data_IF_189607363977
#
_entry.id   IF_189607363977
#
_cell.length_a   1.000
_cell.length_b   1.000
_cell.length_c   1.000
_cell.angle_alpha   90.00
_cell.angle_beta   90.00
_cell.angle_gamma   90.00
#
_symmetry.space_group_name_H-M   'P 1'
#
loop_
_entity.id
_entity.type
_entity.pdbx_description
1 polymer ?
#
# COMPACT_ATOMS: atom_id res chain seq x y z
N UNK A 1 -16.13 -22.18 -21.66
CA UNK A 1 -16.24 -20.67 -21.30
C UNK A 1 -17.13 -20.37 -22.01
N UNK A 2 -17.52 -18.99 -21.83
CA UNK A 2 -18.83 -18.41 -22.71
C UNK A 2 -18.78 -17.31 -23.01
N UNK A 3 -19.23 -16.34 -24.01
CA UNK A 3 -19.38 -15.35 -23.92
C UNK A 3 -21.04 -14.89 -24.12
N UNK A 4 -21.20 -13.55 -23.38
CA UNK A 4 -22.76 -13.00 -22.87
C UNK A 4 -22.73 -12.13 -23.89
N UNK A 5 -23.24 -11.66 -24.84
CA UNK A 5 -23.91 -10.49 -25.27
C UNK A 5 -25.09 -9.96 -24.84
N UNK A 6 -25.19 -9.05 -24.50
CA UNK A 6 -26.45 -7.66 -24.16
C UNK A 6 -26.58 -6.55 -24.80
N UNK A 7 -27.83 -6.87 -25.21
CA UNK A 7 -28.30 -5.70 -26.13
C UNK A 7 -29.45 -5.06 -25.73
N UNK A 8 -29.86 -3.60 -25.88
CA UNK A 8 -30.92 -2.94 -25.23
C UNK A 8 -32.09 -3.04 -26.21
N UNK A 9 -32.89 -4.12 -25.84
CA UNK A 9 -34.29 -4.45 -26.59
C UNK A 9 -35.54 -3.86 -25.84
N UNK A 10 -36.41 -3.44 -26.63
CA UNK A 10 -37.73 -2.75 -25.79
C UNK A 10 -38.41 -4.27 -25.09
N UNK A 11 -39.03 -3.36 -23.97
CA UNK A 11 -39.35 -4.52 -22.91
C UNK A 11 -40.81 -4.98 -23.57
N UNK A 12 -41.74 -4.26 -24.16
CA UNK A 12 -43.26 -4.69 -25.22
C UNK A 12 -42.55 -5.16 -26.43
N UNK A 13 -41.78 -4.76 -27.01
CA UNK A 13 -41.48 -5.95 -28.08
C UNK A 13 -40.13 -5.87 -28.32
N UNK A 14 -39.53 -7.13 -28.15
CA UNK A 14 -38.27 -7.21 -28.59
C UNK A 14 -37.61 -7.39 -29.50
N UNK A 15 -38.29 -7.43 -30.62
CA UNK A 15 -38.03 -7.01 -31.82
C UNK A 15 -37.22 -5.74 -31.91
N UNK A 16 -37.68 -4.91 -31.18
CA UNK A 16 -37.30 -3.53 -31.42
C UNK A 16 -36.00 -3.45 -30.53
N UNK A 17 -35.21 -3.22 -30.95
CA UNK A 17 -33.46 -2.83 -30.20
C UNK A 17 -33.94 -0.97 -30.25
N UNK A 18 -33.21 -0.74 -29.65
CA UNK A 18 -33.06 0.93 -29.09
C UNK A 18 -31.50 1.32 -29.79
N UNK A 19 -30.92 0.56 -30.95
CA UNK A 19 -29.89 1.36 -31.63
C UNK A 19 -29.04 2.15 -31.30
N UNK A 20 -28.76 2.34 -29.82
CA UNK A 20 -28.03 3.72 -29.19
C UNK A 20 -26.10 3.12 -29.68
N UNK A 21 -26.33 2.23 -30.06
CA UNK A 21 -24.97 1.29 -30.05
C UNK A 21 -24.14 0.47 -28.80
N UNK A 22 -25.16 0.53 -28.06
CA UNK A 22 -24.31 0.28 -26.91
C UNK A 22 -24.74 -1.55 -26.90
N UNK A 23 -23.38 -2.26 -26.90
CA UNK A 23 -23.39 -3.58 -26.31
C UNK A 23 -22.59 -3.97 -25.54
N UNK A 24 -22.31 -4.48 -24.11
CA UNK A 24 -22.19 -5.20 -23.29
C UNK A 24 -21.82 -6.70 -23.21
N UNK A 25 -20.39 -6.57 -24.02
CA UNK A 25 -20.01 -7.83 -23.62
C UNK A 25 -19.60 -8.63 -22.41
N UNK A 26 -20.03 -9.27 -21.92
CA UNK A 26 -19.50 -10.33 -20.33
C UNK A 26 -18.72 -12.00 -20.51
N UNK A 27 -17.68 -11.99 -20.62
CA UNK A 27 -16.79 -13.05 -20.91
C UNK A 27 -16.54 -14.03 -19.54
N UNK A 28 -16.81 -15.27 -19.68
CA UNK A 28 -16.72 -16.18 -18.16
C UNK A 28 -15.57 -17.45 -18.23
N UNK A 29 -15.15 -17.07 -17.25
CA UNK A 29 -14.16 -18.23 -17.20
C UNK A 29 -14.78 -19.48 -16.58
N UNK A 30 -15.16 -19.20 -16.26
CA UNK A 30 -15.89 -20.44 -15.53
C UNK A 30 -17.49 -21.22 -16.18
N UNK A 31 -18.11 -20.69 -17.35
CA UNK A 31 -18.76 -20.50 -18.13
C UNK A 31 -19.02 -22.55 -18.97
N UNK A 32 -19.92 -23.20 -18.82
CA UNK A 32 -20.04 -24.41 -19.53
C UNK A 32 -20.25 -24.47 -20.73
N UNK A 33 -20.36 -24.25 -21.59
CA UNK A 33 -21.21 -24.22 -22.76
C UNK A 33 -19.58 -23.88 -24.04
N UNK A 34 -18.84 -23.40 -23.88
CA UNK A 34 -17.54 -23.81 -24.44
C UNK A 34 -17.62 -23.36 -26.32
N UNK A 35 -18.24 -22.21 -25.91
CA UNK A 35 -18.76 -21.92 -27.22
C UNK A 35 -17.81 -20.64 -27.87
N UNK A 36 -16.96 -20.28 -26.96
CA UNK A 36 -15.71 -19.29 -27.57
C UNK A 36 -14.68 -19.95 -28.67
N UNK A 37 -13.47 -19.05 -29.41
CA UNK A 37 -12.71 -19.34 -30.08
C UNK A 37 -11.89 -19.59 -29.59
N UNK A 38 -10.97 -20.88 -30.06
CA UNK A 38 -10.03 -21.21 -29.20
C UNK A 38 -8.81 -20.19 -28.47
N UNK A 39 -8.40 -19.07 -29.18
CA UNK A 39 -7.86 -17.71 -28.70
C UNK A 39 -8.27 -17.24 -27.55
N UNK A 40 -9.53 -17.43 -27.54
CA UNK A 40 -10.41 -16.04 -26.32
C UNK A 40 -10.41 -17.54 -25.04
N UNK A 41 -10.43 -18.71 -25.56
CA UNK A 41 -10.67 -19.87 -24.53
C UNK A 41 -9.19 -19.86 -23.83
N UNK A 42 -8.45 -19.61 -24.48
CA UNK A 42 -6.73 -19.67 -23.64
C UNK A 42 -6.51 -18.46 -23.27
N UNK A 43 -6.56 -17.13 -23.93
CA UNK A 43 -6.82 -16.29 -23.44
C UNK A 43 -7.50 -16.03 -21.51
N UNK A 44 -8.94 -16.45 -21.45
CA UNK A 44 -9.92 -16.66 -20.39
C UNK A 44 -8.93 -17.62 -19.23
N UNK A 45 -8.12 -18.80 -19.90
CA UNK A 45 -7.37 -19.76 -19.43
C UNK A 45 -6.34 -19.13 -18.21
N UNK A 46 -5.37 -17.94 -19.01
CA UNK A 46 -4.90 -17.49 -18.82
C UNK A 46 -5.23 -16.57 -17.45
N UNK A 47 -6.20 -15.94 -17.41
CA UNK A 47 -6.71 -15.04 -16.84
C UNK A 47 -7.72 -15.23 -15.59
N UNK A 48 -7.31 -16.93 -15.24
CA UNK A 48 -8.56 -17.83 -14.62
C UNK A 48 -6.70 -18.69 -13.92
N UNK A 49 -5.42 -18.19 -14.12
CA UNK A 49 -4.43 -18.72 -13.68
C UNK A 49 -4.25 -20.35 -14.00
N UNK A 50 -4.91 -20.71 -15.59
CA UNK A 50 -4.34 -22.32 -15.62
C UNK A 50 -3.85 -21.84 -16.73
N UNK A 51 -2.42 -22.89 -16.82
CA UNK A 51 -0.86 -22.96 -17.69
C UNK A 51 -2.17 -22.99 -19.11
N UNK A 52 -1.61 -22.34 -20.33
CA UNK A 52 -1.96 -22.07 -21.51
C UNK A 52 -0.67 -22.15 -22.36
N UNK A 53 -0.83 -24.07 -23.23
CA UNK A 53 0.29 -23.88 -23.73
C UNK A 53 0.04 -23.76 -25.08
N UNK A 54 1.67 -23.29 -25.97
CA UNK A 54 1.35 -23.29 -27.21
C UNK A 54 0.17 -21.89 -28.09
N UNK A 55 0.24 -20.61 -27.10
CA UNK A 55 -0.55 -19.79 -27.66
C UNK A 55 0.22 -18.67 -27.53
N UNK A 56 0.82 -18.55 -28.70
CA UNK A 56 2.06 -16.99 -29.05
C UNK A 56 1.25 -15.49 -28.25
N UNK A 57 -0.20 -15.37 -28.61
CA UNK A 57 -0.66 -14.15 -28.12
C UNK A 57 -0.54 -14.07 -25.79
N UNK A 58 -0.75 -15.24 -25.60
CA UNK A 58 -0.89 -15.46 -24.45
C UNK A 58 0.73 -15.36 -23.63
N UNK A 59 1.31 -15.93 -24.36
CA UNK A 59 2.87 -16.26 -24.15
C UNK A 59 3.46 -14.19 -24.18
N UNK A 60 3.34 -13.64 -25.26
CA UNK A 60 3.18 -12.27 -25.58
C UNK A 60 2.51 -11.23 -24.26
N UNK A 61 1.13 -12.22 -24.21
CA UNK A 61 0.70 -11.23 -22.43
C UNK A 61 1.34 -11.12 -21.70
N UNK A 62 1.87 -12.37 -21.50
CA UNK A 62 2.67 -13.11 -19.87
C UNK A 62 4.34 -12.10 -20.26
N UNK A 63 4.57 -12.11 -21.16
CA UNK A 63 6.13 -11.71 -21.39
C UNK A 63 5.56 -10.00 -20.98
N UNK A 64 5.14 -9.45 -21.77
CA UNK A 64 4.53 -7.72 -20.98
C UNK A 64 3.91 -7.81 -19.56
N UNK A 65 3.69 -8.30 -19.04
CA UNK A 65 3.24 -8.13 -17.60
C UNK A 65 4.31 -8.55 -16.59
N UNK A 66 4.83 -9.42 -17.06
CA UNK A 66 6.60 -9.51 -16.26
C UNK A 66 7.08 -8.85 -16.27
N UNK A 67 7.06 -7.96 -17.17
CA UNK A 67 8.63 -6.47 -17.90
C UNK A 67 7.55 -5.41 -17.16
N UNK A 68 6.36 -5.59 -16.75
CA UNK A 68 6.08 -3.98 -15.67
C UNK A 68 5.92 -4.48 -14.55
N UNK A 69 5.80 -5.46 -14.08
CA UNK A 69 5.88 -6.12 -13.09
C UNK A 69 7.36 -6.22 -12.03
N UNK A 70 8.38 -6.00 -13.49
CA UNK A 70 9.70 -6.15 -13.26
C UNK A 70 10.47 -4.55 -13.16
N UNK A 71 9.97 -3.82 -13.36
CA UNK A 71 9.80 -2.80 -13.28
C UNK A 71 9.70 -1.95 -12.04
N UNK A 72 10.42 -2.38 -11.76
CA UNK A 72 10.38 -2.27 -9.63
C UNK A 72 10.22 -0.88 -8.88
N UNK A 73 10.01 -0.21 -10.25
CA UNK A 73 10.38 1.66 -9.31
C UNK A 73 8.51 1.45 -8.08
N UNK A 74 7.74 0.75 -8.68
CA UNK A 74 6.95 0.75 -7.43
C UNK A 74 7.42 0.07 -5.80
N UNK A 75 7.80 -1.11 -6.24
CA UNK A 75 8.33 -1.61 -5.11
C UNK A 75 9.53 -1.37 -4.80
N UNK A 76 10.00 -0.47 -4.97
CA UNK A 76 11.40 0.33 -4.86
C UNK A 76 10.73 1.35 -3.78
N UNK A 77 9.50 2.32 -4.08
CA UNK A 77 8.61 3.50 -3.80
C UNK A 77 8.21 2.90 -2.65
N UNK A 78 7.88 1.49 -2.95
CA UNK A 78 7.03 1.21 -1.23
C UNK A 78 7.54 1.26 -0.57
N UNK A 79 9.22 0.36 -0.66
CA UNK A 79 10.02 0.02 0.77
C UNK A 79 10.96 1.24 1.33
N UNK A 80 10.69 2.32 0.08
CA UNK A 80 11.44 3.59 0.99
C UNK A 80 10.55 4.41 1.38
N UNK A 81 9.54 4.48 1.00
CA UNK A 81 8.30 5.31 2.07
C UNK A 81 7.96 4.28 2.74
N UNK A 82 7.73 2.98 2.95
CA UNK A 82 7.76 2.79 4.76
C UNK A 82 9.29 2.88 5.31
N UNK A 83 10.51 2.95 5.02
CA UNK A 83 12.11 3.30 5.38
C UNK A 83 11.72 4.89 5.79
N UNK A 84 11.44 5.88 5.30
CA UNK A 84 10.87 6.88 5.95
C UNK A 84 9.72 7.09 6.49
N UNK A 85 8.87 6.78 6.91
CA UNK A 85 7.73 6.85 7.65
C UNK A 85 8.40 5.93 9.49
N UNK A 86 9.25 4.91 8.97
CA UNK A 86 9.62 4.53 10.26
C UNK A 86 10.73 4.94 10.85
N UNK A 87 11.84 5.99 10.21
CA UNK A 87 12.19 6.96 10.65
C UNK A 87 11.85 8.38 11.37
N UNK A 88 10.96 8.69 10.58
CA UNK A 88 10.23 9.74 10.80
C UNK A 88 9.44 9.38 12.24
N UNK A 89 8.65 7.76 12.54
CA UNK A 89 8.16 7.99 13.89
C UNK A 89 9.34 7.59 14.80
N UNK A 90 10.16 6.95 14.72
CA UNK A 90 11.48 7.20 15.67
C UNK A 90 11.70 8.63 15.80
N UNK A 91 11.67 9.52 15.49
CA UNK A 91 12.39 10.49 15.27
C UNK A 91 10.89 11.24 16.51
N UNK A 92 10.25 11.52 16.07
CA UNK A 92 8.82 12.23 16.50
C UNK A 92 8.59 11.40 17.91
N UNK A 93 9.10 10.01 18.42
CA UNK A 93 8.76 9.29 19.68
C UNK A 93 9.89 10.08 20.41
N UNK A 94 11.30 10.24 19.92
CA UNK A 94 12.21 10.80 20.67
C UNK A 94 11.95 12.52 21.16
N UNK A 95 11.74 13.21 20.10
CA UNK A 95 11.01 14.15 20.20
C UNK A 95 10.37 14.62 21.30
N UNK A 96 9.30 13.29 21.54
CA UNK A 96 7.82 13.28 22.09
C UNK A 96 8.77 13.46 23.68
N UNK A 97 9.64 11.85 24.03
CA UNK A 97 10.45 11.54 25.06
C UNK A 97 11.06 13.15 25.76
N UNK A 98 12.37 13.95 24.65
CA UNK A 98 12.96 15.01 25.11
C UNK A 98 11.66 15.89 25.80
N UNK A 99 10.72 16.32 24.97
CA UNK A 99 9.52 17.30 25.52
C UNK A 99 9.40 16.86 26.63
N UNK A 100 8.56 15.60 27.16
CA UNK A 100 8.25 14.98 28.32
C UNK A 100 9.26 15.35 29.29
N UNK A 101 10.23 15.54 29.02
CA UNK A 101 11.54 14.95 30.42
C UNK A 101 11.64 16.97 30.18
N UNK A 102 11.85 17.56 29.50
CA UNK A 102 12.05 18.80 29.55
C UNK A 102 10.94 19.91 30.51
N UNK A 103 9.66 18.93 30.36
CA UNK A 103 8.51 19.67 30.53
C UNK A 103 8.62 18.80 32.12
N UNK A 104 8.91 17.90 32.80
CA UNK A 104 9.19 17.54 34.32
C UNK A 104 10.46 18.48 34.75
N UNK A 105 11.59 18.60 34.13
CA UNK A 105 12.63 19.09 34.60
C UNK A 105 11.90 20.69 34.63
N UNK A 106 10.95 21.49 34.01
CA UNK A 106 10.69 22.66 34.08
C UNK A 106 9.63 22.64 34.99
N UNK A 107 9.09 21.39 35.12
CA UNK A 107 7.45 21.42 36.44
C UNK A 107 8.27 21.39 38.45
N UNK A 108 9.61 20.52 37.96
CA UNK A 108 10.13 19.77 38.93
C UNK A 108 10.99 21.39 39.83
N UNK A 109 11.28 22.31 38.91
CA UNK A 109 12.45 23.43 38.92
C UNK A 109 11.55 24.49 40.20
N UNK A 110 9.69 24.60 39.49
CA UNK A 110 9.23 25.04 39.93
C UNK A 110 8.57 24.80 41.09
N UNK A 111 9.27 23.83 41.71
CA UNK A 111 9.01 23.09 43.22
C UNK A 111 10.16 23.48 44.11
N UNK A 112 11.39 23.72 43.78
CA UNK A 112 12.41 24.30 44.33
C UNK A 112 13.36 23.09 44.55
N UNK A 113 13.40 22.39 43.88
CA UNK A 113 14.16 21.06 43.99
C UNK A 113 15.74 21.74 43.77
N UNK A 114 16.99 21.44 43.69
CA UNK A 114 17.99 21.99 43.44
C UNK A 114 18.48 21.00 42.51
N UNK A 115 19.01 21.95 41.62
CA UNK A 115 19.43 21.51 39.71
C UNK A 115 20.51 20.02 40.00
N UNK A 116 21.21 20.32 40.77
CA UNK A 116 22.51 19.05 41.02
C UNK A 116 21.53 17.77 41.51
N UNK A 117 20.99 17.90 42.18
CA UNK A 117 19.97 16.73 42.21
C UNK A 117 19.18 16.31 41.29
N UNK A 118 18.49 17.00 40.80
CA UNK A 118 17.70 16.98 39.48
C UNK A 118 18.49 16.21 38.33
N UNK A 119 19.95 16.99 38.03
CA UNK A 119 20.39 16.26 37.16
C UNK A 119 20.66 14.99 37.08
N UNK A 120 20.96 14.60 38.28
CA UNK A 120 21.47 12.91 38.49
C UNK A 120 20.45 12.00 38.68
N UNK A 121 19.13 12.77 39.08
CA UNK A 121 17.88 11.78 39.19
C UNK A 121 17.46 11.94 37.19
N UNK A 122 17.38 12.61 36.54
CA UNK A 122 17.28 12.22 35.15
C UNK A 122 18.35 11.36 34.68
N UNK A 123 19.24 11.82 34.67
CA UNK A 123 20.22 10.99 34.20
C UNK A 123 19.99 9.34 34.78
N UNK A 124 19.84 9.01 36.23
CA UNK A 124 19.94 7.95 36.32
C UNK A 124 18.17 7.62 36.11
N UNK A 125 17.40 7.86 36.11
CA UNK A 125 16.02 7.56 35.31
C UNK A 125 15.88 7.04 33.91
N UNK A 126 16.30 8.21 33.27
CA UNK A 126 16.59 8.43 31.63
C UNK A 126 17.61 7.35 30.85
N UNK A 127 18.52 6.86 32.08
CA UNK A 127 19.69 6.33 31.42
C UNK A 127 20.43 7.30 30.14
N UNK A 128 20.65 8.53 30.51
CA UNK A 128 21.55 9.61 29.94
C UNK A 128 22.60 9.75 30.24
N UNK A 129 23.32 9.70 28.98
CA UNK A 129 24.78 10.16 29.41
C UNK A 129 24.71 12.03 29.70
N UNK A 130 26.14 12.09 30.28
CA UNK A 130 26.31 13.56 30.40
C UNK A 130 26.03 14.83 29.32
N UNK A 131 26.47 14.21 28.58
CA UNK A 131 26.18 15.28 26.84
C UNK A 131 24.63 15.07 26.67
N UNK A 132 24.00 14.19 26.74
CA UNK A 132 22.33 14.34 26.74
C UNK A 132 21.58 15.69 27.79
N UNK A 133 21.97 15.10 28.83
CA UNK A 133 21.97 15.79 30.01
C UNK A 133 22.22 17.02 30.02
N UNK A 134 23.38 17.47 29.38
CA UNK A 134 23.63 18.43 29.47
C UNK A 134 23.07 19.57 28.36
N UNK A 135 22.54 18.73 27.18
CA UNK A 135 21.68 19.17 26.07
C UNK A 135 20.24 19.84 26.61
N UNK A 136 19.80 18.72 27.34
CA UNK A 136 18.52 19.18 27.72
C UNK A 136 18.05 20.03 29.00
N UNK A 137 19.26 20.56 29.69
CA UNK A 137 19.09 21.12 30.80
C UNK A 137 19.76 23.02 29.95
N UNK A 138 20.77 22.94 28.63
CA UNK A 138 21.42 24.60 28.03
C UNK A 138 20.39 24.81 27.46
N UNK A 139 18.44 24.30 26.85
CA UNK A 139 18.12 25.05 26.21
C UNK A 139 16.78 25.57 27.29
N UNK A 140 17.15 25.49 28.42
CA UNK A 140 15.78 26.30 29.09
C UNK A 140 16.37 27.59 29.65
#
# INVERSE_FOLDING_TARGET
MHKYEFRNLCVHDHKIEMMDGRTAIFLNTKGIANDVSKALQNFLHYVDNKEVENDQYVDELHDYIQQLCQNTKWRNDYMDNKTHMMFHDEDVRKEGENSAIKKMIAMTRQLGVPEDQLRQKVQAEFHLSDQEVAKLFADN
#
